data_IF_800572602157
#
_entry.id   IF_800572602157
#
_cell.length_a   1.000
_cell.length_b   1.000
_cell.length_c   1.000
_cell.angle_alpha   90.00
_cell.angle_beta   90.00
_cell.angle_gamma   90.00
#
_symmetry.space_group_name_H-M   'P 1'
#
loop_
_entity.id
_entity.type
_entity.pdbx_description
1 polymer ?
#
# COMPACT_ATOMS: atom_id res chain seq x y z
N UNK A 1 10.51 -25.91 -32.34
CA UNK A 1 9.61 -26.41 -31.41
C UNK A 1 10.57 -26.01 -30.25
N UNK A 2 12.17 -25.88 -30.30
CA UNK A 2 12.47 -25.49 -29.19
C UNK A 2 12.53 -24.05 -29.15
N UNK A 3 12.27 -22.98 -29.81
CA UNK A 3 12.03 -21.39 -30.05
C UNK A 3 11.06 -21.37 -29.44
N UNK A 4 9.39 -21.64 -29.73
CA UNK A 4 8.41 -21.58 -29.20
C UNK A 4 7.91 -21.61 -28.06
N UNK A 5 8.74 -22.75 -27.15
CA UNK A 5 8.82 -22.90 -25.89
C UNK A 5 9.26 -21.57 -25.10
N UNK A 6 10.34 -21.47 -25.77
CA UNK A 6 11.41 -20.23 -25.09
C UNK A 6 10.68 -18.65 -24.73
N UNK A 7 9.65 -18.60 -26.06
CA UNK A 7 9.15 -17.34 -26.45
C UNK A 7 7.75 -17.40 -24.92
N UNK A 8 6.99 -18.28 -25.16
CA UNK A 8 5.79 -18.33 -23.96
C UNK A 8 6.39 -18.41 -22.60
N UNK A 9 7.88 -18.80 -22.45
CA UNK A 9 8.33 -18.74 -21.32
C UNK A 9 8.61 -17.57 -20.92
N UNK A 10 9.28 -16.61 -21.80
CA UNK A 10 9.42 -15.31 -21.64
C UNK A 10 7.68 -13.98 -21.55
N UNK A 11 7.26 -14.68 -22.21
CA UNK A 11 5.77 -14.22 -22.00
C UNK A 11 4.77 -14.26 -20.80
N UNK A 12 4.94 -15.50 -20.32
CA UNK A 12 4.36 -15.62 -18.94
C UNK A 12 5.30 -14.95 -17.91
N UNK A 13 6.37 -14.63 -18.13
CA UNK A 13 7.09 -13.52 -16.49
C UNK A 13 7.04 -12.37 -16.92
N UNK A 14 6.72 -12.12 -18.49
CA UNK A 14 6.52 -10.91 -18.57
C UNK A 14 4.90 -10.05 -17.91
N UNK A 15 4.22 -10.69 -17.60
CA UNK A 15 2.86 -10.70 -17.30
C UNK A 15 2.89 -10.83 -16.01
N UNK A 16 3.92 -10.92 -14.98
CA UNK A 16 4.07 -10.79 -13.88
C UNK A 16 4.42 -9.09 -13.35
N UNK A 17 5.52 -8.57 -14.67
CA UNK A 17 6.25 -7.45 -14.14
C UNK A 17 5.84 -5.92 -14.08
N UNK A 18 4.41 -5.85 -14.05
CA UNK A 18 3.65 -4.81 -13.98
C UNK A 18 2.54 -4.87 -13.63
N UNK A 19 2.04 -4.85 -12.26
CA UNK A 19 0.83 -4.78 -11.75
C UNK A 19 -0.04 -3.56 -11.21
N UNK A 20 0.82 -2.35 -11.24
CA UNK A 20 1.17 -1.38 -10.84
C UNK A 20 -0.14 0.19 -11.88
N UNK A 21 -0.80 -0.59 -12.67
CA UNK A 21 -1.09 0.30 -13.97
C UNK A 21 -2.76 -0.06 -13.63
N UNK A 22 -3.27 -0.87 -13.94
CA UNK A 22 -4.81 -1.48 -14.04
C UNK A 22 -5.49 -1.69 -12.35
N UNK A 23 -4.51 -1.55 -11.31
CA UNK A 23 -5.33 -1.76 -9.93
C UNK A 23 -4.96 -0.52 -9.54
N UNK A 24 -4.47 0.42 -9.83
CA UNK A 24 -4.70 1.64 -9.48
C UNK A 24 -5.06 2.68 -9.90
N UNK A 25 -6.25 3.64 -9.35
CA UNK A 25 -7.06 4.78 -9.38
C UNK A 25 -6.00 5.77 -9.71
N UNK A 26 -5.86 6.80 -9.98
CA UNK A 26 -5.52 8.36 -10.29
C UNK A 26 -6.68 9.01 -9.21
N UNK A 27 -6.16 9.71 -8.40
CA UNK A 27 -6.64 11.02 -7.79
C UNK A 27 -6.32 12.34 -8.20
N UNK A 28 -7.06 12.93 -8.77
CA UNK A 28 -7.71 14.51 -8.99
C UNK A 28 -7.92 15.64 -8.49
N UNK A 29 -7.85 16.89 -7.24
CA UNK A 29 -8.20 17.41 -6.81
C UNK A 29 -9.41 16.79 -6.41
N UNK A 30 -8.45 16.16 -5.07
CA UNK A 30 -9.35 15.28 -4.25
C UNK A 30 -10.62 14.16 -4.48
N UNK A 31 -10.81 13.75 -6.05
CA UNK A 31 -11.18 12.85 -6.74
C UNK A 31 -11.08 11.82 -7.29
N UNK A 32 -11.50 10.72 -6.80
CA UNK A 32 -10.96 9.55 -8.00
C UNK A 32 -11.85 9.26 -8.90
N UNK A 33 -11.32 8.34 -9.66
CA UNK A 33 -11.94 8.08 -11.50
C UNK A 33 -13.49 7.69 -10.97
N UNK A 34 -14.03 7.85 -12.05
CA UNK A 34 -15.83 7.57 -11.47
C UNK A 34 -15.82 5.92 -11.68
N UNK A 35 -16.14 5.32 -10.83
CA UNK A 35 -16.81 3.96 -10.59
C UNK A 35 -15.27 3.68 -9.58
N UNK A 36 -14.79 4.39 -9.02
CA UNK A 36 -14.00 3.52 -7.59
C UNK A 36 -14.84 3.10 -6.55
N UNK A 37 -14.13 2.03 -6.29
CA UNK A 37 -14.65 0.99 -5.25
C UNK A 37 -13.38 1.18 -4.24
N UNK A 38 -13.76 1.43 -3.08
CA UNK A 38 -12.73 1.75 -2.04
C UNK A 38 -12.42 0.14 -1.87
N UNK A 39 -11.25 -0.47 -1.76
CA UNK A 39 -10.83 -1.42 -1.17
C UNK A 39 -10.51 -1.77 0.20
N UNK A 40 -11.62 -2.67 0.59
CA UNK A 40 -11.55 -3.74 2.03
C UNK A 40 -11.03 -4.42 2.27
N UNK A 41 -10.26 -4.69 3.18
CA UNK A 41 -9.28 -5.79 3.61
C UNK A 41 -10.38 -6.43 4.40
N UNK A 42 -10.28 -8.11 3.87
CA UNK A 42 -10.88 -9.30 4.82
C UNK A 42 -10.01 -9.45 6.33
N UNK A 43 -10.21 -9.11 7.25
CA UNK A 43 -9.45 -8.88 9.08
C UNK A 43 -8.67 -7.52 8.48
N UNK A 44 -8.92 -6.91 8.09
CA UNK A 44 -8.13 -5.88 8.43
C UNK A 44 -8.29 -5.37 9.73
N UNK A 45 -7.47 -4.94 10.73
CA UNK A 45 -7.30 -4.69 11.70
C UNK A 45 -8.14 -3.32 12.42
N UNK A 46 -9.03 -3.47 13.20
CA UNK A 46 -10.16 -2.33 13.89
C UNK A 46 -9.28 -2.10 14.77
N UNK A 47 -9.69 -0.69 15.71
CA UNK A 47 -9.56 -0.19 16.41
C UNK A 47 -10.35 -0.50 17.60
N UNK A 48 -9.87 -0.21 19.16
CA UNK A 48 -10.87 -0.35 20.35
C UNK A 48 -12.11 0.06 19.85
N UNK A 49 -12.56 0.32 18.95
CA UNK A 49 -14.35 0.80 18.67
C UNK A 49 -14.80 -0.12 17.58
N UNK A 50 -13.57 -0.86 16.93
CA UNK A 50 -14.11 -2.10 16.26
C UNK A 50 -14.31 -1.71 14.64
N UNK A 51 -14.16 -0.28 14.46
CA UNK A 51 -13.97 0.12 13.30
C UNK A 51 -13.22 0.65 12.37
N UNK A 52 -13.09 0.10 10.79
CA UNK A 52 -11.89 0.64 10.00
C UNK A 52 -12.78 2.11 9.11
N UNK A 53 -12.19 2.79 9.10
CA UNK A 53 -12.18 3.87 8.57
C UNK A 53 -12.41 3.88 7.23
N UNK A 54 -13.02 3.98 6.03
CA UNK A 54 -13.15 3.35 4.57
C UNK A 54 -12.64 4.39 3.60
N UNK A 55 -12.65 5.69 4.48
CA UNK A 55 -11.79 6.88 3.79
C UNK A 55 -10.40 6.39 3.82
N UNK A 56 -9.78 5.77 5.02
CA UNK A 56 -8.39 5.48 4.68
C UNK A 56 -8.22 4.29 3.92
N UNK A 57 -7.72 4.22 2.54
CA UNK A 57 -7.41 3.76 1.76
C UNK A 57 -5.69 3.31 1.53
N UNK A 58 -5.39 2.29 0.74
CA UNK A 58 -3.70 2.25 0.44
C UNK A 58 -3.86 2.95 -0.82
N UNK A 59 -3.18 3.83 -0.42
CA UNK A 59 -2.41 5.17 -1.41
C UNK A 59 -0.77 4.90 -2.10
N UNK A 60 -0.57 5.03 -3.07
CA UNK A 60 0.79 5.12 -3.34
C UNK A 60 1.00 6.62 -4.60
N UNK A 61 2.13 7.24 -4.21
CA UNK A 61 2.58 8.46 -4.74
C UNK A 61 3.91 8.01 -5.17
N UNK A 62 4.50 8.74 -6.36
CA UNK A 62 6.02 9.05 -6.68
C UNK A 62 5.95 10.00 -7.06
N UNK A 63 7.56 10.09 -5.95
CA UNK A 63 8.13 12.00 -5.92
C UNK A 63 9.26 11.49 -7.08
N UNK A 64 9.09 12.57 -7.87
CA UNK A 64 10.02 12.55 -8.97
C UNK A 64 10.36 13.96 -8.74
N UNK A 65 12.28 13.92 -9.02
CA UNK A 65 12.72 14.97 -8.70
C UNK A 65 13.62 14.49 -10.05
N UNK A 66 14.47 15.75 -10.68
CA UNK A 66 15.75 15.38 -11.84
C UNK A 66 16.38 14.40 -11.94
N UNK A 67 17.00 13.97 -10.59
CA UNK A 67 17.97 12.98 -10.24
C UNK A 67 17.37 11.62 -9.39
N UNK A 68 15.85 11.76 -9.37
CA UNK A 68 15.64 10.70 -7.84
C UNK A 68 14.05 10.49 -8.07
N UNK A 69 13.79 8.99 -8.21
CA UNK A 69 12.35 8.74 -8.57
C UNK A 69 12.34 7.51 -7.47
N UNK A 70 11.80 7.61 -6.73
CA UNK A 70 10.73 7.35 -5.24
C UNK A 70 9.47 7.07 -5.49
N UNK A 71 9.27 5.86 -4.80
CA UNK A 71 7.33 5.67 -4.52
C UNK A 71 7.13 5.62 -2.73
N UNK A 72 6.18 5.80 -3.04
CA UNK A 72 5.35 6.14 -1.29
C UNK A 72 4.40 5.30 -1.28
N UNK A 73 4.20 4.41 -0.15
CA UNK A 73 3.20 3.84 0.53
C UNK A 73 2.15 5.03 1.45
N UNK A 74 1.08 4.79 1.34
CA UNK A 74 0.47 5.68 2.67
C UNK A 74 -1.14 5.63 2.62
N UNK A 75 -1.61 6.48 3.41
CA UNK A 75 -3.18 6.11 3.40
C UNK A 75 -3.84 7.64 2.82
N UNK A 76 -4.99 7.83 2.09
CA UNK A 76 -6.13 8.43 2.21
C UNK A 76 -6.63 8.68 3.31
N UNK A 77 -7.16 10.31 3.36
CA UNK A 77 -8.18 10.86 4.57
C UNK A 77 -8.96 11.52 3.78
N UNK A 78 -10.58 12.04 4.05
CA UNK A 78 -10.68 13.36 4.29
C UNK A 78 -10.13 14.59 4.40
N UNK A 79 -10.25 15.64 3.43
CA UNK A 79 -9.91 17.09 3.85
C UNK A 79 -10.49 18.47 3.32
N UNK A 80 -11.90 18.75 3.81
CA UNK A 80 -12.57 19.68 3.35
C UNK A 80 -13.24 19.51 2.51
N UNK A 81 -14.08 18.03 2.70
CA UNK A 81 -14.52 16.91 1.76
C UNK A 81 -13.56 16.31 -0.07
N UNK A 82 -12.66 17.02 0.17
CA UNK A 82 -11.30 16.06 -0.62
C UNK A 82 -10.81 15.01 -0.36
N UNK A 83 -10.96 13.77 -1.29
CA UNK A 83 -9.84 12.84 -0.52
C UNK A 83 -8.22 12.81 -0.38
N UNK A 84 -7.48 13.34 0.26
CA UNK A 84 -6.41 13.67 0.09
C UNK A 84 -5.34 12.27 0.19
N UNK A 85 -4.03 12.28 0.22
CA UNK A 85 -3.14 11.26 0.55
C UNK A 85 -2.40 12.09 1.35
N UNK A 86 -1.55 11.03 2.17
CA UNK A 86 -0.85 11.18 3.00
C UNK A 86 0.50 10.47 3.41
N UNK A 87 2.00 10.87 2.86
CA UNK A 87 2.95 9.62 2.82
C UNK A 87 4.06 10.40 3.71
N UNK A 88 4.92 8.99 4.22
CA UNK A 88 5.88 9.62 5.12
C UNK A 88 6.82 9.33 3.75
N UNK A 89 7.69 10.51 3.57
CA UNK A 89 8.93 11.00 2.72
C UNK A 89 9.66 11.33 3.36
N UNK A 90 10.97 10.26 2.91
CA UNK A 90 12.42 11.12 4.23
C UNK A 90 11.92 11.45 5.62
N UNK A 91 10.84 10.33 6.20
CA UNK A 91 10.81 10.94 7.73
C UNK A 91 10.03 11.85 8.17
N UNK A 92 9.70 12.62 6.54
CA UNK A 92 8.68 13.87 7.01
C UNK A 92 7.15 13.59 6.48
N UNK A 93 5.87 14.47 6.94
CA UNK A 93 4.77 13.77 5.99
C UNK A 93 4.39 14.91 4.97
N UNK A 94 3.76 14.08 3.89
CA UNK A 94 3.45 14.76 2.80
C UNK A 94 2.26 14.26 2.53
N UNK A 95 1.96 15.56 1.82
CA UNK A 95 0.45 15.56 1.58
C UNK A 95 0.01 16.02 0.31
N UNK A 96 -1.55 15.46 0.00
CA UNK A 96 -1.81 16.05 -1.37
C UNK A 96 -2.69 15.55 -1.88
N UNK A 97 -3.41 16.39 -2.37
CA UNK A 97 -4.92 15.59 -3.10
C UNK A 97 -5.27 15.67 -4.36
N UNK A 98 -3.79 15.22 -5.22
CA UNK A 98 -3.65 15.46 -6.49
C UNK A 98 -2.48 14.99 -6.53
N UNK A 99 -2.47 14.46 -8.08
CA UNK A 99 -1.53 13.10 -8.54
C UNK A 99 -0.86 12.07 -7.55
N UNK A 100 -1.69 11.24 -6.85
CA UNK A 100 -1.35 10.20 -6.46
C UNK A 100 -2.52 9.53 -6.79
N UNK A 101 -1.86 7.74 -6.55
CA UNK A 101 -3.02 6.70 -6.71
C UNK A 101 -3.59 6.00 -5.78
N UNK A 102 -4.50 5.59 -5.97
CA UNK A 102 -5.68 4.53 -4.39
C UNK A 102 -5.94 3.11 -4.98
N UNK A 103 -5.27 1.93 -4.49
CA UNK A 103 -5.80 0.59 -5.15
C UNK A 103 -7.16 0.45 -5.29
N UNK A 104 -7.65 0.57 -6.70
CA UNK A 104 -8.37 0.28 -7.34
C UNK A 104 -9.58 -0.81 -6.80
N UNK A 105 -10.50 -1.16 -7.08
CA UNK A 105 -11.12 -2.36 -7.22
C UNK A 105 -12.45 -2.24 -7.82
N UNK A 106 -12.57 -2.93 -8.61
CA UNK A 106 -13.94 -3.29 -9.83
C UNK A 106 -14.94 -4.65 -8.99
N UNK A 107 -16.20 -4.31 -9.32
CA UNK A 107 -16.92 -5.31 -9.10
C UNK A 107 -16.20 -6.86 -9.76
N UNK A 108 -15.48 -6.83 -10.82
CA UNK A 108 -14.89 -8.04 -11.30
C UNK A 108 -13.98 -8.77 -10.38
N UNK A 109 -12.94 -7.82 -9.92
CA UNK A 109 -11.81 -7.61 -8.89
C UNK A 109 -12.21 -8.31 -7.58
N UNK A 110 -13.58 -8.55 -6.80
CA UNK A 110 -13.72 -8.85 -5.24
C UNK A 110 -12.94 -10.15 -5.22
N UNK A 111 -12.19 -9.88 -3.89
CA UNK A 111 -12.00 -10.45 -2.76
C UNK A 111 -9.86 -10.40 -3.58
N UNK A 112 -9.78 -9.96 -4.72
CA UNK A 112 -8.06 -10.40 -5.49
C UNK A 112 -7.42 -9.87 -4.34
N UNK A 113 -7.59 -8.82 -3.66
CA UNK A 113 -6.50 -8.17 -2.53
C UNK A 113 -6.58 -8.44 -1.38
N UNK A 114 -6.20 -9.35 -0.70
CA UNK A 114 -5.40 -9.67 0.78
C UNK A 114 -4.57 -9.29 1.62
N UNK A 115 -4.33 -9.61 2.92
CA UNK A 115 -3.48 -8.90 3.83
C UNK A 115 -2.63 -10.61 4.45
N UNK A 116 -1.88 -10.40 4.84
CA UNK A 116 -1.13 -11.61 5.52
C UNK A 116 -0.09 -11.38 6.06
N UNK A 117 0.26 -12.15 7.12
CA UNK A 117 1.14 -11.43 8.37
C UNK A 117 2.59 -11.53 7.72
N UNK A 118 3.86 -10.25 7.82
CA UNK A 118 4.96 -10.57 7.43
C UNK A 118 5.71 -11.59 7.93
N UNK A 119 5.34 -12.55 8.88
CA UNK A 119 6.21 -13.69 9.15
C UNK A 119 5.76 -14.61 8.04
N UNK A 120 4.61 -14.66 7.24
CA UNK A 120 4.00 -15.86 6.54
C UNK A 120 4.78 -16.52 6.10
N UNK A 121 5.38 -17.71 5.55
CA UNK A 121 6.35 -18.48 4.71
C UNK A 121 5.74 -17.82 3.43
N UNK A 122 6.80 -17.80 2.22
CA UNK A 122 6.48 -17.13 1.06
C UNK A 122 6.01 -16.32 0.47
N UNK A 123 5.10 -15.11 1.39
CA UNK A 123 3.97 -14.70 0.77
C UNK A 123 4.53 -13.74 -0.03
N UNK A 124 5.88 -12.58 0.17
CA UNK A 124 6.22 -12.11 -0.42
C UNK A 124 6.33 -12.01 -2.06
N UNK A 125 6.19 -13.01 -2.38
CA UNK A 125 6.08 -13.68 -3.62
C UNK A 125 4.96 -12.17 -4.83
N UNK A 126 4.13 -12.23 -3.81
CA UNK A 126 2.66 -11.59 -4.13
C UNK A 126 2.67 -10.66 -3.68
N UNK A 127 3.64 -9.72 -2.87
CA UNK A 127 3.37 -8.56 -2.39
C UNK A 127 3.09 -7.22 -3.30
N UNK A 128 2.48 -6.39 -2.92
CA UNK A 128 2.18 -5.08 -3.52
C UNK A 128 3.35 -4.52 -2.93
N UNK A 129 4.32 -4.49 -4.15
CA UNK A 129 5.88 -3.67 -3.85
C UNK A 129 5.94 -2.32 -4.68
N UNK A 130 7.07 -2.01 -4.48
CA UNK A 130 7.53 -1.02 -5.21
C UNK A 130 9.18 -0.59 -5.25
N UNK A 131 10.13 -1.34 -5.98
CA UNK A 131 11.61 -1.19 -5.75
C UNK A 131 11.79 -2.34 -4.71
N UNK A 132 11.92 -1.43 -3.25
CA UNK A 132 12.17 -2.20 -2.46
C UNK A 132 11.78 -1.93 -1.26
N UNK A 133 10.01 -1.80 -1.12
CA UNK A 133 9.32 -1.55 -0.23
C UNK A 133 8.03 -2.24 -0.84
N UNK A 134 7.73 -3.14 0.53
CA UNK A 134 6.11 -3.60 0.72
C UNK A 134 5.02 -2.58 1.03
N UNK A 135 3.68 -2.79 0.30
CA UNK A 135 2.98 -2.25 1.05
C UNK A 135 2.20 -2.99 2.25
N UNK A 136 1.93 -1.99 3.47
CA UNK A 136 1.93 -2.71 4.50
C UNK A 136 0.88 -1.77 5.09
N UNK A 137 0.16 -2.82 6.06
CA UNK A 137 -0.91 -2.10 7.59
C UNK A 137 0.12 -2.61 8.42
N UNK A 138 0.58 -1.39 9.41
CA UNK A 138 1.03 -1.09 10.79
C UNK A 138 -0.37 -0.81 11.46
N UNK A 139 0.52 -1.46 12.84
CA UNK A 139 -0.74 -0.72 14.10
C UNK A 139 0.19 -0.20 15.33
N UNK A 140 -0.72 0.96 15.46
CA UNK A 140 0.10 1.58 16.73
C UNK A 140 -0.16 0.42 18.03
N UNK A 141 0.70 -0.04 18.10
CA UNK A 141 1.09 -0.60 19.87
C UNK A 141 -0.12 -0.11 20.88
N UNK A 142 -0.16 1.31 21.00
CA UNK A 142 -0.72 1.90 22.04
C UNK A 142 -2.20 1.84 21.95
N UNK A 143 -2.69 2.51 20.91
CA UNK A 143 -4.23 2.12 20.85
C UNK A 143 -5.04 0.93 20.02
N UNK A 144 -4.00 0.22 19.33
CA UNK A 144 -4.69 -0.33 18.32
C UNK A 144 -5.04 -0.30 16.77
N UNK A 145 -4.99 1.41 16.51
CA UNK A 145 -5.28 2.15 15.47
C UNK A 145 -4.02 1.95 14.34
N UNK A 146 -4.78 1.42 12.94
CA UNK A 146 -4.11 1.12 11.91
C UNK A 146 -3.91 1.67 10.97
N UNK A 147 -3.10 1.74 10.16
CA UNK A 147 -2.94 3.08 8.81
C UNK A 147 -1.92 2.16 7.98
N UNK A 148 -2.38 2.62 6.87
CA UNK A 148 -1.13 2.31 5.64
C UNK A 148 0.03 2.90 5.80
N UNK A 149 0.91 2.21 5.43
CA UNK A 149 2.59 2.71 4.83
C UNK A 149 3.50 1.81 4.07
N UNK A 150 4.27 1.63 4.57
CA UNK A 150 5.29 0.48 3.67
C UNK A 150 6.48 0.21 4.75
N UNK A 151 6.71 -1.08 4.53
CA UNK A 151 8.02 -2.09 5.13
C UNK A 151 9.47 -2.01 4.00
N UNK A 152 10.00 -2.13 4.35
CA UNK A 152 11.79 -2.44 3.88
C UNK A 152 11.46 -3.96 3.53
N UNK A 153 11.56 -4.57 2.10
CA UNK A 153 11.90 -6.01 1.66
C UNK A 153 12.61 -6.57 2.99
N UNK A 154 13.50 -5.67 3.28
CA UNK A 154 14.80 -6.43 4.63
C UNK A 154 13.82 -7.18 5.49
N UNK A 155 12.71 -6.05 5.58
CA UNK A 155 11.96 -6.30 7.10
C UNK A 155 12.71 -5.63 8.18
N UNK A 156 13.09 -4.77 7.90
CA UNK A 156 13.93 -4.10 9.15
C UNK A 156 13.47 -2.42 9.31
N UNK A 157 12.75 -2.09 8.70
CA UNK A 157 12.29 -0.34 8.58
C UNK A 157 10.89 -0.58 8.00
N UNK A 158 9.44 0.06 8.87
CA UNK A 158 8.48 0.54 8.71
C UNK A 158 8.01 1.87 8.65
N UNK A 159 7.60 2.49 8.44
CA UNK A 159 7.38 3.62 7.77
C UNK A 159 5.54 4.04 7.49
N UNK A 160 5.27 4.90 8.16
CA UNK A 160 3.68 5.92 7.94
C UNK A 160 3.48 6.68 8.28
N UNK A 161 2.27 7.70 8.32
CA UNK A 161 1.74 8.86 9.22
C UNK A 161 0.60 8.16 9.58
N UNK A 162 0.59 8.63 10.42
CA UNK A 162 -0.90 8.01 11.68
C UNK A 162 -2.20 9.20 11.32
N UNK A 163 -3.51 8.62 11.92
CA UNK A 163 -4.46 9.50 11.55
C UNK A 163 -4.28 10.96 12.04
N UNK A 164 -3.96 11.19 12.65
CA UNK A 164 -3.44 12.87 13.50
C UNK A 164 -2.36 13.70 12.44
N UNK A 165 -1.24 12.82 11.85
CA UNK A 165 -0.51 13.50 10.75
C UNK A 165 0.79 13.54 11.62
N UNK A 166 0.97 12.30 12.31
CA UNK A 166 2.40 12.06 13.31
C UNK A 166 3.19 11.22 12.55
N UNK A 167 4.32 11.28 12.35
CA UNK A 167 5.43 10.34 11.55
C UNK A 167 5.25 8.89 12.34
N UNK A 168 5.15 8.20 11.81
CA UNK A 168 5.44 6.44 12.24
C UNK A 168 7.16 6.47 11.49
N UNK A 169 7.12 5.54 12.28
CA UNK A 169 8.88 5.04 11.90
C UNK A 169 9.47 3.69 13.03
N UNK A 170 9.19 2.60 13.01
CA UNK A 170 9.95 1.22 13.42
C UNK A 170 10.63 0.67 12.87
N UNK A 171 11.45 0.60 13.42
CA UNK A 171 13.08 0.33 13.05
C UNK A 171 13.46 -1.26 14.23
N UNK A 172 13.79 -2.62 13.51
CA UNK A 172 14.37 -3.65 13.67
C UNK A 172 13.07 -4.47 13.37
N UNK A 173 13.16 -5.87 13.41
CA UNK A 173 12.38 -7.24 13.09
C UNK A 173 11.94 -6.80 14.49
N UNK A 174 11.79 -7.33 15.51
CA UNK A 174 11.34 -7.58 16.64
C UNK A 174 9.95 -6.76 16.69
N UNK A 175 10.49 -5.02 16.38
CA UNK A 175 9.61 -4.10 16.55
C UNK A 175 8.49 -4.29 15.31
N UNK A 176 9.04 -4.51 14.21
CA UNK A 176 8.42 -4.62 13.27
C UNK A 176 7.11 -6.00 13.17
N UNK A 177 7.70 -6.92 13.77
CA UNK A 177 6.93 -8.36 14.01
C UNK A 177 5.85 -7.99 15.05
N UNK A 178 5.79 -7.37 16.20
CA UNK A 178 4.88 -6.90 17.08
C UNK A 178 3.66 -5.81 16.14
N UNK A 179 4.44 -4.72 15.65
CA UNK A 179 3.73 -3.78 15.28
C UNK A 179 3.44 -3.40 14.12
N UNK A 180 3.83 -4.12 12.81
CA UNK A 180 3.81 -4.32 11.50
C UNK A 180 3.10 -5.59 11.35
N UNK A 181 2.31 -5.69 11.38
CA UNK A 181 1.66 -7.24 11.67
C UNK A 181 1.30 -7.74 9.83
N UNK A 182 0.82 -6.75 8.64
CA UNK A 182 0.32 -7.29 7.78
C UNK A 182 0.95 -6.42 6.64
N UNK A 183 1.04 -7.30 5.11
CA UNK A 183 1.50 -6.75 3.98
C UNK A 183 0.37 -7.16 3.33
N UNK A 184 0.14 -6.14 2.47
CA UNK A 184 -0.95 -6.19 0.93
C UNK A 184 -0.33 -7.20 -0.08
N UNK A 185 -1.50 -8.24 -0.13
CA UNK A 185 -0.46 -9.29 -1.50
C UNK A 185 -1.93 -9.40 -2.89
N UNK A 186 -1.67 -9.80 -3.23
CA UNK A 186 -2.40 -10.03 -4.55
C UNK A 186 -2.32 -12.23 -4.82
N UNK A 187 -4.31 -12.41 -4.17
CA UNK A 187 -4.33 -13.44 -4.14
C UNK A 187 -4.18 -14.58 -5.58
#
# INVERSE_FOLDING_TARGET
MKNFIIIIFILINCTNAYLGENFWTKIYNGVPDKGHIPVLFNNHPVNDKGFVNENNQLAYFVYVNKNYHEGFFGMTYINEGSLCGRFNINNTLYETCENFRILKHSKNDDGLFQIASVEEPNITRYCIEFYDIFAAIIIDPTDGSSFYGYITKEGDEAFAIDHNGGIVNYVGYDVISDYTKYIVYRK
#
